data_IF_510818839153
#
_entry.id   IF_510818839153
#
_cell.length_a   1.000
_cell.length_b   1.000
_cell.length_c   1.000
_cell.angle_alpha   90.00
_cell.angle_beta   90.00
_cell.angle_gamma   90.00
#
_symmetry.space_group_name_H-M   'P 1'
#
loop_
_entity.id
_entity.type
_entity.pdbx_description
1 polymer ?
#
# COMPACT_ATOMS: atom_id res chain seq x y z
N UNK A 1 -8.50 -2.17 16.52
CA UNK A 1 -7.86 -0.83 15.39
C UNK A 1 -8.72 0.60 16.18
N UNK A 2 -10.26 0.54 16.41
CA UNK A 2 -10.75 1.93 16.68
C UNK A 2 -10.30 2.10 18.18
N UNK A 3 -10.31 0.88 19.25
CA UNK A 3 -9.78 1.35 20.30
C UNK A 3 -8.21 1.81 20.15
N UNK A 4 -7.19 1.48 19.35
CA UNK A 4 -5.70 1.60 19.24
C UNK A 4 -5.85 3.11 18.64
N UNK A 5 -6.48 3.28 17.40
CA UNK A 5 -6.92 5.22 17.06
C UNK A 5 -6.87 6.40 18.22
N UNK A 6 -8.14 5.89 18.72
CA UNK A 6 -8.61 6.14 20.39
C UNK A 6 -7.29 6.99 21.46
N UNK A 7 -6.56 5.73 21.72
CA UNK A 7 -5.61 5.79 22.89
C UNK A 7 -4.45 5.42 22.19
N UNK A 8 -3.83 5.96 20.87
CA UNK A 8 -2.19 6.42 20.55
C UNK A 8 -2.17 7.84 20.50
N UNK A 9 -1.28 8.28 21.12
CA UNK A 9 -0.66 9.64 21.31
C UNK A 9 0.44 10.15 19.46
N UNK A 10 0.26 9.05 18.46
CA UNK A 10 1.32 8.79 17.54
C UNK A 10 0.23 8.40 16.10
N UNK A 11 0.50 8.86 14.92
CA UNK A 11 0.14 8.51 14.11
C UNK A 11 -0.28 6.74 13.49
N UNK A 12 -1.17 6.62 13.56
CA UNK A 12 -2.14 5.10 13.13
C UNK A 12 -1.61 4.97 11.34
N UNK A 13 -0.76 3.90 11.20
CA UNK A 13 -0.36 3.43 9.67
C UNK A 13 -1.31 2.32 9.67
N UNK A 14 -2.27 1.91 8.93
CA UNK A 14 -2.81 0.46 8.78
C UNK A 14 -3.12 0.21 7.52
N UNK A 15 -2.04 -1.16 7.49
CA UNK A 15 -2.27 -1.75 6.36
C UNK A 15 -3.74 -2.62 6.37
N UNK A 16 -3.97 -2.43 4.79
CA UNK A 16 -5.24 -2.90 4.64
C UNK A 16 -5.06 -3.52 2.83
N UNK A 17 -5.60 -5.01 2.83
CA UNK A 17 -6.05 -5.10 1.42
C UNK A 17 -6.64 -4.03 0.67
N UNK A 18 -6.64 -4.35 -1.15
CA UNK A 18 -7.69 -3.26 -1.33
C UNK A 18 -8.95 -4.29 -1.39
N UNK A 19 -9.87 -4.19 -0.94
CA UNK A 19 -11.14 -4.39 -0.85
C UNK A 19 -11.68 -3.36 -0.15
N UNK A 20 -13.41 -2.93 -0.71
CA UNK A 20 -14.48 -2.62 -0.34
C UNK A 20 -14.61 -2.63 0.93
N UNK A 21 -14.68 -3.77 1.72
CA UNK A 21 -14.72 -3.73 2.96
C UNK A 21 -13.82 -3.51 3.65
N UNK A 22 -12.28 -3.29 3.48
CA UNK A 22 -10.98 -3.03 4.32
C UNK A 22 -11.29 -1.43 3.90
N UNK A 23 -11.52 -0.50 3.25
CA UNK A 23 -11.86 0.58 2.20
C UNK A 23 -12.86 1.49 3.38
N UNK A 24 -14.27 0.49 3.98
CA UNK A 24 -14.99 0.70 4.38
C UNK A 24 -14.45 0.74 5.82
N UNK A 25 -13.88 0.44 6.20
CA UNK A 25 -13.35 0.61 7.72
C UNK A 25 -12.39 1.46 7.70
N UNK A 26 -11.16 1.69 7.19
CA UNK A 26 -10.19 2.33 6.80
C UNK A 26 -10.82 4.18 6.90
N UNK A 27 -12.45 3.99 6.17
CA UNK A 27 -13.09 5.68 5.69
C UNK A 27 -13.24 5.69 7.65
N UNK A 28 -13.78 4.73 8.40
CA UNK A 28 -14.27 4.75 9.83
C UNK A 28 -13.18 4.92 11.13
N UNK A 29 -12.34 4.28 10.56
CA UNK A 29 -11.03 4.89 11.41
C UNK A 29 -10.25 6.11 11.52
N UNK A 30 -10.37 6.72 9.92
CA UNK A 30 -9.36 7.49 9.68
C UNK A 30 -8.00 7.84 10.01
N UNK A 31 -7.07 6.35 9.55
CA UNK A 31 -5.79 6.07 10.09
C UNK A 31 -4.63 8.21 9.40
N UNK A 32 -3.54 7.54 10.01
CA UNK A 32 -2.60 8.73 9.19
C UNK A 32 -2.39 8.32 7.53
N UNK A 33 -2.28 7.35 7.08
CA UNK A 33 -2.14 6.25 6.35
C UNK A 33 -2.91 5.62 6.20
N UNK A 34 -3.37 5.00 4.82
CA UNK A 34 -3.84 3.66 4.66
C UNK A 34 -2.16 2.99 3.98
N UNK A 35 -1.82 1.60 4.34
CA UNK A 35 -0.79 0.95 3.76
C UNK A 35 -1.09 -0.30 2.72
N UNK A 36 -1.11 0.45 1.76
CA UNK A 36 -2.12 -1.07 0.58
C UNK A 36 -1.21 -1.97 0.28
N UNK A 37 -1.36 -3.04 0.95
CA UNK A 37 -0.93 -4.84 0.51
C UNK A 37 -1.40 -5.44 -0.13
N UNK A 38 -0.59 -6.33 -0.84
CA UNK A 38 -1.76 -7.59 -1.72
C UNK A 38 -1.96 -8.80 -0.49
N UNK A 39 -2.88 -9.46 -0.88
CA UNK A 39 -3.38 -10.53 0.05
C UNK A 39 -3.82 -11.54 -0.80
N UNK A 40 -4.26 -11.23 -1.87
CA UNK A 40 -4.36 -12.66 -2.68
C UNK A 40 -3.26 -12.53 -3.55
N UNK A 41 -2.89 -14.18 -4.29
CA UNK A 41 -1.96 -14.51 -5.10
C UNK A 41 -1.88 -13.33 -6.44
N UNK A 42 -3.46 -13.44 -6.75
CA UNK A 42 -3.35 -12.38 -8.34
C UNK A 42 -3.12 -10.61 -7.99
N UNK A 43 -2.60 -10.49 -6.65
CA UNK A 43 -2.37 -8.90 -6.45
C UNK A 43 -0.86 -8.85 -6.38
N UNK A 44 -0.55 -9.94 -6.46
CA UNK A 44 1.00 -10.27 -6.10
C UNK A 44 2.00 -10.37 -7.47
N UNK A 45 3.08 -8.84 -7.47
CA UNK A 45 4.29 -9.94 -8.03
C UNK A 45 5.08 -11.01 -7.88
N UNK A 46 5.82 -11.71 -8.28
CA UNK A 46 6.68 -12.37 -8.31
C UNK A 46 7.45 -12.51 -6.98
N UNK A 47 7.90 -11.49 -6.20
CA UNK A 47 8.65 -11.46 -5.34
C UNK A 47 7.24 -10.78 -4.11
N UNK A 48 5.84 -10.52 -4.33
CA UNK A 48 5.09 -10.22 -3.24
C UNK A 48 4.56 -8.98 -2.94
N UNK A 49 5.58 -7.80 -3.53
CA UNK A 49 4.84 -6.43 -3.75
C UNK A 49 3.73 -6.37 -4.63
N UNK A 50 3.09 -5.23 -4.50
CA UNK A 50 1.81 -5.14 -5.16
C UNK A 50 2.35 -5.13 -7.00
N UNK A 51 1.30 -5.70 -7.72
CA UNK A 51 1.32 -5.43 -9.06
C UNK A 51 0.89 -3.84 -9.85
N UNK A 52 1.15 -2.79 -9.75
CA UNK A 52 0.38 -1.34 -9.90
C UNK A 52 -0.41 -1.60 -11.17
N UNK A 53 0.55 -2.12 -12.06
CA UNK A 53 0.09 -2.27 -13.79
C UNK A 53 -1.07 -3.24 -14.10
N UNK A 54 -1.56 -4.25 -13.42
CA UNK A 54 -2.60 -5.04 -13.24
C UNK A 54 -3.36 -4.78 -12.50
N UNK A 55 -3.26 -4.08 -11.47
CA UNK A 55 -4.19 -3.41 -10.71
C UNK A 55 -4.94 -1.80 -10.76
N UNK A 56 -4.08 -0.85 -12.00
CA UNK A 56 -4.43 0.28 -11.79
C UNK A 56 -6.07 0.42 -11.80
N UNK A 57 -6.42 0.33 -12.67
CA UNK A 57 -8.06 0.35 -12.30
C UNK A 57 -8.56 0.50 -10.85
N UNK A 58 -8.60 -0.76 -10.21
CA UNK A 58 -8.51 -0.58 -8.48
C UNK A 58 -7.91 0.08 -7.43
N UNK A 59 -6.85 0.05 -7.80
CA UNK A 59 -6.55 1.31 -6.94
C UNK A 59 -6.20 2.56 -7.49
N UNK A 60 -6.38 2.83 -8.31
CA UNK A 60 -7.37 3.88 -9.09
C UNK A 60 -8.50 4.66 -8.19
N UNK A 61 -9.25 3.79 -8.15
CA UNK A 61 -10.71 3.47 -7.64
C UNK A 61 -10.65 3.98 -5.79
N UNK A 62 -9.85 3.30 -5.38
CA UNK A 62 -9.54 3.25 -3.71
C UNK A 62 -8.90 4.67 -3.48
N UNK A 63 -7.40 5.36 -4.00
CA UNK A 63 -7.13 5.93 -3.95
C UNK A 63 -7.49 7.26 -3.84
N UNK A 64 -8.62 7.49 -5.39
CA UNK A 64 -9.83 8.71 -5.37
C UNK A 64 -10.67 8.99 -4.35
N UNK A 65 -11.27 8.07 -3.70
CA UNK A 65 -12.21 7.42 -3.02
C UNK A 65 -11.48 7.79 -1.46
N UNK A 66 -9.98 7.17 -0.70
CA UNK A 66 -9.67 7.75 0.07
C UNK A 66 -9.10 9.12 0.41
N UNK A 67 -8.48 9.51 -0.66
CA UNK A 67 -8.32 10.85 -0.70
C UNK A 67 -9.35 12.41 -0.09
N UNK A 68 -10.58 11.92 -0.65
CA UNK A 68 -11.84 12.40 -0.35
C UNK A 68 -12.06 12.70 1.17
N UNK A 69 -11.14 11.67 2.16
CA UNK A 69 -11.71 11.67 3.54
C UNK A 69 -10.38 12.46 4.58
N UNK A 70 -9.14 12.87 3.28
CA UNK A 70 -8.00 13.13 3.88
C UNK A 70 -7.15 12.11 4.65
N UNK A 71 -7.35 10.86 3.95
CA UNK A 71 -6.30 9.74 4.85
C UNK A 71 -5.21 9.61 3.60
N UNK A 72 -4.25 9.96 3.83
CA UNK A 72 -2.88 9.57 2.90
C UNK A 72 -2.63 8.11 2.51
N UNK A 73 -2.21 8.03 1.24
CA UNK A 73 -2.22 6.67 0.69
C UNK A 73 -0.84 5.92 0.94
N UNK A 74 -0.20 4.48 1.00
CA UNK A 74 1.33 4.28 1.14
C UNK A 74 0.50 2.81 -0.38
N UNK A 75 1.76 2.92 -1.03
CA UNK A 75 1.83 1.76 -1.61
C UNK A 75 2.93 0.50 -1.49
N UNK A 76 2.64 -0.53 -0.87
CA UNK A 76 3.63 -1.50 -0.78
C UNK A 76 3.99 -2.56 -2.27
N UNK A 77 5.21 -1.91 -2.28
CA UNK A 77 5.49 -2.41 -3.82
C UNK A 77 7.08 -3.01 -3.65
N UNK A 78 7.37 -3.91 -4.80
CA UNK A 78 8.99 -4.34 -4.89
C UNK A 78 9.47 -3.05 -5.41
N UNK A 79 11.51 -3.35 -4.76
CA UNK A 79 12.01 -2.52 -5.67
C UNK A 79 12.64 -2.50 -7.19
N UNK A 80 11.45 -2.62 -7.90
CA UNK A 80 11.28 -2.77 -9.25
C UNK A 80 10.96 -1.05 -9.91
N UNK A 81 11.77 -0.80 -10.37
CA UNK A 81 12.20 0.83 -11.61
C UNK A 81 11.15 0.53 -12.45
N UNK A 82 10.35 -0.58 -13.71
CA UNK A 82 9.39 -0.35 -14.23
C UNK A 82 8.14 0.09 -13.69
N UNK A 83 7.57 -0.68 -12.23
CA UNK A 83 6.89 -0.35 -11.68
C UNK A 83 6.48 1.25 -11.21
N UNK A 84 8.07 1.69 -10.85
CA UNK A 84 8.02 3.22 -10.43
C UNK A 84 7.64 4.03 -11.61
N UNK A 85 8.35 4.14 -12.60
CA UNK A 85 8.25 4.68 -13.74
C UNK A 85 6.26 4.79 -14.20
N UNK A 86 5.94 3.46 -14.20
CA UNK A 86 4.43 3.76 -14.49
C UNK A 86 3.80 4.15 -13.65
N UNK A 87 3.74 4.07 -12.71
CA UNK A 87 3.52 5.07 -10.95
C UNK A 87 3.70 6.72 -11.33
N UNK A 88 4.97 6.89 -11.78
CA UNK A 88 5.41 8.47 -12.18
C UNK A 88 4.36 8.73 -13.13
N UNK A 89 3.88 8.10 -14.52
CA UNK A 89 3.69 8.36 -15.54
C UNK A 89 1.54 8.52 -15.37
N UNK A 90 1.26 7.73 -14.63
CA UNK A 90 -0.14 6.99 -14.16
C UNK A 90 -0.83 8.24 -13.57
N UNK A 91 -1.64 8.39 -13.69
CA UNK A 91 -2.97 9.13 -12.94
C UNK A 91 -2.96 9.12 -11.67
N UNK A 92 -2.93 7.81 -10.95
CA UNK A 92 -2.38 7.39 -9.63
C UNK A 92 -1.50 8.08 -9.06
N UNK A 93 -2.12 9.01 -8.10
CA UNK A 93 -0.55 9.22 -6.93
C UNK A 93 -1.14 9.25 -5.30
N UNK A 94 -0.18 7.82 -4.95
CA UNK A 94 -0.14 7.73 -3.77
C UNK A 94 0.77 8.95 -3.05
N UNK A 95 0.40 9.50 -1.95
CA UNK A 95 1.31 9.58 -1.56
C UNK A 95 3.03 9.24 -0.32
N UNK A 96 2.36 7.57 -0.53
CA UNK A 96 3.81 7.27 0.02
C UNK A 96 4.14 6.05 -0.35
N UNK A 97 5.67 5.79 -1.00
CA UNK A 97 5.73 4.32 -1.51
C UNK A 97 6.86 3.31 -0.28
N UNK A 98 6.25 2.33 -0.27
CA UNK A 98 6.88 1.49 0.41
C UNK A 98 7.48 0.06 -0.51
N UNK A 99 8.49 0.62 0.12
CA UNK A 99 9.59 -0.74 -0.42
C UNK A 99 9.82 -2.20 -0.02
N UNK A 100 9.10 -3.50 -0.38
CA UNK A 100 9.21 -4.21 -0.26
C UNK A 100 10.77 -4.81 0.32
N UNK A 101 11.47 -4.49 1.35
CA UNK A 101 13.18 -4.98 1.58
C UNK A 101 13.23 -6.66 1.70
N UNK A 102 11.81 -7.44 1.26
CA UNK A 102 12.08 -9.07 1.89
C UNK A 102 13.18 -9.59 1.37
N UNK A 103 13.16 -9.61 -0.49
CA UNK A 103 14.36 -10.31 -1.09
C UNK A 103 15.71 -9.80 -0.46
N UNK A 104 15.85 -8.62 0.24
CA UNK A 104 17.13 -7.88 0.75
C UNK A 104 17.32 -8.80 2.14
N UNK A 105 16.12 -9.10 3.07
CA UNK A 105 16.50 -9.67 4.51
C UNK A 105 16.77 -10.97 4.31
N UNK A 106 16.04 -11.71 3.31
CA UNK A 106 16.54 -13.27 2.80
C UNK A 106 17.96 -13.35 2.03
N UNK A 107 18.26 -12.72 1.50
CA UNK A 107 19.69 -12.54 1.17
C UNK A 107 20.86 -13.33 1.61
N UNK A 108 20.94 -14.65 1.24
CA UNK A 108 22.36 -15.17 2.34
C UNK A 108 23.33 -14.15 2.29
N UNK A 109 23.53 -14.13 3.38
CA UNK A 109 25.44 -13.13 3.70
C UNK A 109 26.16 -13.95 2.45
N UNK A 110 27.18 -12.76 1.84
CA UNK A 110 27.80 -13.61 0.75
C UNK A 110 29.36 -13.38 1.69
N UNK A 111 29.70 -14.74 1.70
CA UNK A 111 30.70 -15.26 2.69
C UNK A 111 32.14 -14.53 1.51
N UNK A 112 32.60 -13.26 1.89
CA UNK A 112 34.00 -12.47 1.12
C UNK A 112 35.01 -13.95 1.64
#
# INVERSE_FOLDING_TARGET
MFTLKKNTNTELNLEIAATEEMLEIAKKVKPYPINIVPEKREELTTEGGLDIINMYSKLSSIIEEVHNFDIKVSLFINPNINQLKYLEKSEIKPDIVEIHTGGYCNSPLEKN
#
